data_IF_719029504101
#
_entry.id   IF_719029504101
#
_cell.length_a   1.000
_cell.length_b   1.000
_cell.length_c   1.000
_cell.angle_alpha   90.00
_cell.angle_beta   90.00
_cell.angle_gamma   90.00
#
_symmetry.space_group_name_H-M   'P 1'
#
loop_
_entity.id
_entity.type
_entity.pdbx_description
1 polymer ?
#
# COMPACT_ATOMS: atom_id res chain seq x y z
N UNK A 1 13.15 -3.68 -15.00
CA UNK A 1 12.80 -4.26 -15.97
C UNK A 1 11.55 -5.08 -15.75
N UNK A 2 10.32 -5.04 -16.11
CA UNK A 2 9.41 -5.97 -16.27
C UNK A 2 9.15 -7.43 -16.56
N UNK A 3 8.87 -8.36 -16.07
CA UNK A 3 8.67 -9.66 -16.47
C UNK A 3 7.44 -10.52 -16.46
N UNK A 4 7.13 -11.01 -17.24
CA UNK A 4 5.84 -11.82 -17.25
C UNK A 4 6.14 -13.45 -16.72
N UNK A 5 4.82 -13.59 -16.18
CA UNK A 5 5.21 -14.84 -15.28
C UNK A 5 4.85 -16.29 -16.32
N UNK A 6 4.98 -16.69 -16.62
CA UNK A 6 4.63 -17.81 -17.63
C UNK A 6 3.76 -19.23 -17.00
N UNK A 7 3.90 -19.70 -15.92
CA UNK A 7 3.28 -20.55 -15.07
C UNK A 7 3.78 -20.38 -13.66
N UNK A 8 3.00 -21.24 -12.79
CA UNK A 8 3.01 -21.47 -11.79
C UNK A 8 4.49 -21.92 -10.89
N UNK A 9 4.88 -23.04 -11.40
CA UNK A 9 6.43 -23.17 -11.66
C UNK A 9 7.41 -21.90 -11.58
N UNK A 10 7.14 -21.47 -12.82
CA UNK A 10 8.02 -19.85 -13.11
C UNK A 10 7.74 -19.17 -12.10
N UNK A 11 6.80 -18.86 -11.53
CA UNK A 11 6.15 -18.23 -10.06
C UNK A 11 6.64 -18.51 -8.80
N UNK A 12 6.76 -20.02 -8.60
CA UNK A 12 7.27 -20.45 -7.63
C UNK A 12 8.81 -20.04 -7.38
N UNK A 13 9.35 -20.09 -8.63
CA UNK A 13 11.21 -20.09 -9.14
C UNK A 13 11.14 -18.69 -8.62
N UNK A 14 10.67 -17.91 -9.06
CA UNK A 14 10.66 -16.04 -9.19
C UNK A 14 10.38 -15.91 -8.09
N UNK A 15 9.79 -16.41 -6.74
CA UNK A 15 9.32 -16.20 -5.34
C UNK A 15 10.33 -16.34 -4.59
N UNK A 16 10.90 -17.43 -5.17
CA UNK A 16 12.59 -18.15 -4.15
C UNK A 16 13.61 -17.32 -4.76
N UNK A 17 14.10 -16.97 -6.05
CA UNK A 17 15.15 -16.31 -6.41
C UNK A 17 15.18 -14.74 -5.53
N UNK A 18 14.15 -14.31 -5.44
CA UNK A 18 13.99 -12.79 -5.12
C UNK A 18 13.44 -12.95 -3.71
N UNK A 19 13.60 -13.90 -2.75
CA UNK A 19 13.39 -13.91 -1.30
C UNK A 19 13.17 -12.69 -0.39
N UNK A 20 14.21 -11.42 -1.03
CA UNK A 20 14.22 -10.29 -0.22
C UNK A 20 13.10 -9.18 -0.10
N UNK A 21 13.00 -9.45 -1.75
CA UNK A 21 11.79 -8.50 -2.19
C UNK A 21 11.13 -8.57 -3.73
N UNK A 22 10.10 -8.26 -4.17
CA UNK A 22 9.59 -8.60 -5.58
C UNK A 22 7.99 -7.95 -5.37
N UNK A 23 7.81 -6.92 -6.25
CA UNK A 23 6.82 -7.15 -7.05
C UNK A 23 5.87 -7.83 -8.03
N UNK A 24 4.74 -7.95 -7.31
CA UNK A 24 3.91 -9.42 -8.50
C UNK A 24 2.61 -8.75 -8.59
N UNK A 25 2.36 -8.12 -10.14
CA UNK A 25 1.34 -7.26 -10.74
C UNK A 25 0.47 -8.45 -11.18
N UNK A 26 -0.87 -8.73 -10.29
CA UNK A 26 -1.98 -9.56 -11.06
C UNK A 26 -3.06 -9.08 -12.21
N UNK A 27 -2.97 -8.87 -13.32
CA UNK A 27 -3.75 -8.44 -14.76
C UNK A 27 -4.28 -9.45 -15.38
N UNK A 28 -5.16 -8.49 -16.04
CA UNK A 28 -6.11 -9.26 -17.57
C UNK A 28 -6.61 -8.38 -18.36
N UNK A 29 -6.38 -8.92 -19.37
CA UNK A 29 -6.77 -8.63 -21.23
C UNK A 29 -8.13 -8.24 -20.81
N UNK A 30 -8.92 -8.61 -20.06
CA UNK A 30 -10.15 -7.98 -20.67
C UNK A 30 -10.71 -7.36 -19.60
N UNK A 31 -9.56 -6.83 -18.44
CA UNK A 31 -10.09 -5.20 -18.11
C UNK A 31 -9.31 -4.12 -18.72
N UNK A 32 -9.70 -2.84 -18.87
CA UNK A 32 -9.44 -2.29 -19.18
C UNK A 32 -8.98 -1.30 -18.04
N UNK A 33 -8.70 -1.37 -16.84
CA UNK A 33 -8.77 -1.17 -15.99
C UNK A 33 -7.41 -1.78 -15.74
N UNK A 34 -7.23 -2.82 -15.53
CA UNK A 34 -5.60 -3.46 -15.91
C UNK A 34 -4.82 -3.04 -16.90
N UNK A 35 -5.35 -3.10 -18.13
CA UNK A 35 -4.64 -2.81 -19.28
C UNK A 35 -4.21 -0.90 -19.02
N UNK A 36 -4.61 -0.01 -18.26
CA UNK A 36 -4.00 1.39 -17.75
C UNK A 36 -3.13 1.25 -16.65
N UNK A 37 -3.10 -0.12 -15.83
CA UNK A 37 -2.01 -0.53 -14.73
C UNK A 37 -1.04 -0.46 -15.16
N UNK A 38 -1.01 -1.73 -16.26
CA UNK A 38 -0.28 -2.65 -16.48
C UNK A 38 1.27 -0.96 -17.66
N UNK A 39 0.50 -0.02 -17.87
CA UNK A 39 1.21 1.07 -18.38
C UNK A 39 2.40 1.75 -17.66
N UNK A 40 1.87 1.68 -16.32
CA UNK A 40 1.92 2.25 -15.17
C UNK A 40 3.13 1.84 -14.08
N UNK A 41 2.75 0.44 -14.16
CA UNK A 41 3.78 -0.96 -13.99
C UNK A 41 5.30 -0.88 -14.95
N UNK A 42 5.12 -0.09 -16.34
CA UNK A 42 6.08 -0.67 -16.92
C UNK A 42 6.83 0.86 -17.16
N UNK A 43 6.33 1.53 -16.85
CA UNK A 43 6.91 3.13 -16.32
C UNK A 43 7.81 2.95 -15.23
N UNK A 44 6.90 2.90 -14.20
CA UNK A 44 7.60 2.16 -13.20
C UNK A 44 8.88 1.41 -13.13
N UNK A 45 8.92 0.36 -14.05
CA UNK A 45 9.96 -1.12 -13.62
C UNK A 45 10.94 -0.42 -14.77
N UNK A 46 11.06 0.51 -15.47
CA UNK A 46 12.06 1.49 -16.49
C UNK A 46 12.41 2.83 -14.97
N UNK A 47 11.50 3.67 -14.46
CA UNK A 47 12.19 4.07 -13.10
C UNK A 47 13.15 3.63 -12.49
N UNK A 48 12.61 2.57 -11.56
CA UNK A 48 13.43 1.47 -11.08
C UNK A 48 13.89 -0.23 -11.29
N UNK A 49 14.97 0.04 -11.87
CA UNK A 49 15.14 -1.17 -12.67
C UNK A 49 15.85 -2.21 -11.42
N UNK A 50 16.13 -1.32 -10.35
CA UNK A 50 16.63 -2.71 -9.04
C UNK A 50 15.32 -3.06 -8.33
N UNK A 51 13.94 -2.40 -8.86
CA UNK A 51 12.88 -3.07 -8.31
C UNK A 51 12.81 -4.43 -9.13
N UNK A 52 12.29 -5.29 -8.57
CA UNK A 52 12.03 -7.08 -9.73
C UNK A 52 11.00 -6.69 -9.70
N UNK A 53 10.04 -6.25 -10.46
CA UNK A 53 8.51 -6.43 -10.78
C UNK A 53 8.16 -7.56 -11.99
N UNK A 54 7.32 -8.50 -11.53
CA UNK A 54 6.66 -9.59 -12.30
C UNK A 54 5.38 -9.28 -12.37
N UNK A 55 4.16 -9.54 -13.97
CA UNK A 55 2.99 -9.77 -13.93
C UNK A 55 2.63 -11.31 -14.02
N UNK A 56 1.84 -11.45 -13.87
CA UNK A 56 0.65 -12.54 -13.52
C UNK A 56 -0.33 -11.91 -14.43
N UNK A 57 -1.01 -12.79 -15.85
CA UNK A 57 -2.16 -12.86 -16.49
C UNK A 57 -2.98 -14.31 -16.14
N UNK A 58 -3.96 -13.49 -15.20
CA UNK A 58 -5.12 -14.48 -14.25
C UNK A 58 -5.83 -15.10 -15.26
N UNK A 59 -6.09 -14.67 -16.47
CA UNK A 59 -7.03 -15.20 -17.26
C UNK A 59 -5.78 -16.70 -18.12
N UNK A 60 -4.48 -16.52 -18.06
CA UNK A 60 -3.64 -17.97 -18.72
C UNK A 60 -3.15 -18.58 -17.50
N UNK A 61 -2.92 -18.03 -15.86
CA UNK A 61 -2.40 -18.78 -14.90
C UNK A 61 -3.02 -18.66 -14.11
N UNK A 62 -4.22 -19.75 -13.97
CA UNK A 62 -5.59 -20.71 -12.98
C UNK A 62 -5.10 -20.21 -11.76
N UNK A 63 -5.47 -20.06 -10.70
CA UNK A 63 -4.68 -20.42 -9.19
C UNK A 63 -4.00 -19.53 -8.39
N UNK A 64 -2.91 -18.62 -9.52
CA UNK A 64 -2.23 -17.60 -8.66
C UNK A 64 -2.71 -16.79 -8.19
N UNK A 65 -3.70 -16.31 -8.13
CA UNK A 65 -4.39 -15.45 -7.54
C UNK A 65 -4.91 -15.81 -6.36
N UNK A 66 -5.45 -17.17 -6.02
CA UNK A 66 -5.47 -17.75 -4.95
C UNK A 66 -4.84 -17.71 -3.87
N UNK A 67 -3.43 -18.33 -4.18
CA UNK A 67 -2.74 -18.24 -3.38
C UNK A 67 -2.13 -17.17 -3.13
N UNK A 68 -2.36 -15.57 -3.27
CA UNK A 68 -1.89 -14.55 -3.14
C UNK A 68 -3.28 -14.05 -2.16
N UNK A 69 -4.37 -14.34 -2.43
CA UNK A 69 -5.34 -13.74 -2.04
C UNK A 69 -5.76 -12.58 -2.55
N UNK A 70 -5.66 -12.68 -3.90
CA UNK A 70 -6.15 -11.18 -4.82
C UNK A 70 -7.46 -11.32 -5.21
N UNK A 71 -8.23 -10.62 -5.29
CA UNK A 71 -10.03 -11.12 -5.32
C UNK A 71 -10.14 -10.06 -6.47
N UNK A 72 -9.68 -9.01 -6.97
CA UNK A 72 -9.53 -8.26 -8.30
C UNK A 72 -8.34 -8.05 -8.82
N UNK A 73 -8.45 -7.44 -10.43
CA UNK A 73 -7.34 -6.97 -11.18
C UNK A 73 -7.84 -5.29 -11.64
N UNK A 74 -7.13 -4.56 -11.50
CA UNK A 74 -5.42 -4.80 -11.34
C UNK A 74 -5.34 -4.79 -9.82
N UNK A 75 -4.23 -5.91 -9.42
CA UNK A 75 -3.82 -6.20 -8.34
C UNK A 75 -1.98 -5.60 -8.09
N UNK A 76 -1.64 -4.94 -7.70
CA UNK A 76 -0.33 -5.55 -7.52
C UNK A 76 0.45 -5.59 -5.70
N UNK A 77 0.80 -6.63 -5.32
CA UNK A 77 1.42 -6.81 -4.25
C UNK A 77 2.71 -6.61 -4.13
N UNK A 78 3.46 -6.53 -3.16
CA UNK A 78 4.50 -6.89 -2.58
C UNK A 78 5.19 -7.69 -1.67
N UNK A 79 5.99 -8.73 -2.14
CA UNK A 79 6.31 -10.33 -1.42
C UNK A 79 8.41 -10.19 -1.23
N UNK A 80 8.00 -10.45 0.80
CA UNK A 80 9.45 -10.96 0.72
C UNK A 80 9.23 -11.86 1.71
N UNK A 81 10.04 -12.87 1.29
CA UNK A 81 10.39 -14.25 2.21
C UNK A 81 8.49 -15.12 2.03
N UNK A 82 8.50 -15.11 0.81
CA UNK A 82 7.13 -15.74 0.01
C UNK A 82 5.95 -15.09 1.25
N UNK A 83 6.25 -13.96 2.07
CA UNK A 83 5.40 -13.15 2.69
C UNK A 83 4.60 -11.90 1.93
N UNK A 84 3.20 -12.00 1.78
CA UNK A 84 2.89 -10.78 1.24
C UNK A 84 2.92 -9.77 2.32
N UNK A 85 3.61 -8.35 2.19
CA UNK A 85 3.78 -7.15 2.90
C UNK A 85 2.84 -5.67 2.48
N UNK A 86 2.75 -5.70 1.55
CA UNK A 86 1.89 -5.09 0.95
C UNK A 86 0.92 -5.21 -0.20
N UNK A 87 -0.17 -4.64 -0.38
CA UNK A 87 -1.20 -4.50 -1.13
C UNK A 87 -1.62 -3.58 -2.12
N UNK A 88 -1.22 -3.16 -3.45
CA UNK A 88 -2.33 -2.32 -3.84
C UNK A 88 -3.34 -2.33 -4.89
N UNK A 89 -4.50 -1.94 -4.92
CA UNK A 89 -5.39 -2.91 -5.61
C UNK A 89 -6.20 -1.50 -6.41
N UNK A 90 -6.38 -1.59 -7.76
CA UNK A 90 -6.45 -0.50 -8.77
C UNK A 90 -5.43 0.06 -9.51
N UNK A 91 -6.00 1.22 -10.24
CA UNK A 91 -4.98 1.51 -10.66
C UNK A 91 -4.35 2.79 -10.11
N UNK A 92 -2.74 2.50 -9.81
CA UNK A 92 -2.01 4.00 -9.15
C UNK A 92 -0.81 4.22 -10.48
N UNK A 93 -0.34 5.55 -10.34
CA UNK A 93 0.78 6.11 -10.90
C UNK A 93 1.76 5.31 -10.63
N UNK A 94 3.18 5.23 -11.84
CA UNK A 94 4.43 4.80 -11.66
C UNK A 94 4.99 5.83 -10.47
N UNK A 95 5.00 6.73 -10.04
CA UNK A 95 5.59 7.94 -8.98
C UNK A 95 4.80 6.82 -7.46
N UNK A 96 3.77 6.50 -7.64
CA UNK A 96 2.51 6.06 -6.32
C UNK A 96 3.44 4.80 -6.20
N UNK A 97 4.14 3.73 -6.78
CA UNK A 97 5.02 2.59 -6.55
C UNK A 97 6.05 2.87 -6.72
N UNK A 98 6.73 3.89 -7.15
CA UNK A 98 8.43 4.63 -6.48
C UNK A 98 7.89 4.64 -5.46
N UNK A 99 7.22 5.65 -4.97
CA UNK A 99 7.31 6.36 -3.42
C UNK A 99 7.03 4.92 -2.75
N UNK A 100 5.79 4.22 -2.79
CA UNK A 100 5.74 3.14 -1.93
C UNK A 100 6.68 1.90 -1.99
N UNK A 101 7.03 1.19 -3.00
CA UNK A 101 7.72 0.33 -3.14
C UNK A 101 9.58 0.74 -3.07
N UNK A 102 9.78 1.51 -3.71
CA UNK A 102 11.21 1.63 -3.95
C UNK A 102 12.18 2.07 -2.52
N UNK A 103 11.47 2.77 -1.65
CA UNK A 103 12.46 2.60 -0.19
C UNK A 103 12.12 1.19 0.23
N UNK A 104 11.40 0.02 -0.16
CA UNK A 104 11.18 -1.14 0.48
C UNK A 104 12.08 -2.16 -0.56
N UNK A 105 12.90 -1.55 -1.20
CA UNK A 105 13.58 -2.55 -2.03
C UNK A 105 15.26 -2.30 -1.47
N UNK A 106 16.08 -3.80 -0.87
CA UNK A 106 17.44 -3.16 -0.74
C UNK A 106 18.11 -2.50 -0.71
N UNK A 107 18.49 -1.24 -0.41
CA UNK A 107 19.51 -0.23 -0.78
C UNK A 107 21.03 -1.14 -0.74
N UNK A 108 21.02 -1.44 -1.64
CA UNK A 108 22.64 -1.84 -2.55
C UNK A 108 23.22 -0.71 -3.20
N UNK A 109 23.79 0.80 -2.05
CA UNK A 109 24.51 1.36 -2.45
C UNK A 109 23.67 2.99 -2.31
N UNK A 110 24.46 3.51 -1.54
CA UNK A 110 24.69 4.67 -0.94
C UNK A 110 23.96 6.19 -1.33
N UNK A 111 22.74 6.49 -0.80
CA UNK A 111 21.87 7.18 -0.93
C UNK A 111 20.96 8.50 0.13
N UNK A 112 21.93 8.98 1.05
CA UNK A 112 20.94 9.83 2.17
C UNK A 112 20.03 11.00 1.00
N UNK A 113 19.04 10.08 1.30
CA UNK A 113 17.37 10.79 0.77
C UNK A 113 16.38 10.69 1.95
N UNK A 114 15.85 11.18 2.41
CA UNK A 114 14.89 11.36 3.39
C UNK A 114 13.52 11.63 1.92
N UNK A 115 13.17 10.38 2.16
CA UNK A 115 12.79 10.31 0.69
C UNK A 115 11.07 10.36 1.75
N UNK A 116 10.38 11.44 2.10
CA UNK A 116 8.96 11.37 2.16
C UNK A 116 7.82 10.50 1.46
N UNK A 117 7.91 8.96 2.15
CA UNK A 117 7.32 8.67 1.75
C UNK A 117 5.17 9.05 1.62
N UNK A 118 4.98 9.00 0.31
CA UNK A 118 3.97 9.58 0.15
C UNK A 118 2.46 8.35 0.78
N UNK A 119 2.39 8.29 1.78
CA UNK A 119 1.78 7.58 2.63
C UNK A 119 -0.16 7.84 2.18
N UNK A 120 -0.63 6.48 1.55
CA UNK A 120 -2.16 6.57 1.47
C UNK A 120 -2.74 6.44 2.86
N UNK A 121 -3.07 7.86 3.38
CA UNK A 121 -3.75 7.74 4.71
C UNK A 121 -4.79 8.17 4.03
N UNK A 122 -6.37 7.59 4.72
CA UNK A 122 -7.47 8.16 4.94
C UNK A 122 -7.98 8.16 6.28
N UNK A 123 -8.24 9.03 6.92
CA UNK A 123 -9.50 9.26 7.76
C UNK A 123 -10.72 9.12 7.60
N UNK A 124 -11.46 7.98 8.59
CA UNK A 124 -12.88 7.79 8.82
C UNK A 124 -13.31 8.86 10.41
N UNK A 125 -13.92 9.69 9.34
CA UNK A 125 -14.96 10.59 11.11
C UNK A 125 -15.40 11.05 11.05
N UNK A 126 -16.02 11.24 11.63
CA UNK A 126 -17.80 11.81 12.41
C UNK A 126 -17.70 13.45 12.36
N UNK A 127 -19.10 13.79 12.53
CA UNK A 127 -19.06 15.05 12.63
C UNK A 127 -18.81 16.15 13.99
N UNK A 128 -19.74 15.57 15.17
CA UNK A 128 -18.74 15.53 16.20
C UNK A 128 -17.85 14.83 16.96
N UNK A 129 -16.73 14.53 16.55
CA UNK A 129 -15.56 13.77 16.89
C UNK A 129 -14.80 14.93 17.55
N UNK A 130 -14.06 14.95 18.84
CA UNK A 130 -13.28 15.85 19.15
C UNK A 130 -11.61 15.24 19.31
N UNK A 131 -11.79 13.66 18.91
CA UNK A 131 -10.34 12.76 18.78
C UNK A 131 -10.46 12.96 17.20
N UNK A 132 -11.13 13.12 16.49
CA UNK A 132 -11.31 12.87 14.93
C UNK A 132 -10.62 14.66 14.72
N UNK A 133 -10.81 15.41 15.45
CA UNK A 133 -9.86 17.09 15.16
C UNK A 133 -8.78 16.95 15.76
N UNK A 134 -8.36 16.02 16.64
CA UNK A 134 -7.16 16.11 17.58
C UNK A 134 -6.04 15.35 16.45
N UNK A 135 -6.47 14.36 15.67
CA UNK A 135 -6.09 13.04 15.30
C UNK A 135 -5.52 14.66 13.46
N UNK A 136 -6.90 15.32 12.89
CA UNK A 136 -6.59 15.49 11.92
C UNK A 136 -5.29 16.83 12.20
N UNK A 137 -5.47 17.96 13.16
CA UNK A 137 -4.86 18.54 13.75
C UNK A 137 -3.42 17.76 13.69
N UNK A 138 -3.00 17.10 13.89
CA UNK A 138 -1.98 16.11 14.12
C UNK A 138 -1.33 15.52 13.18
N UNK A 139 -1.96 15.05 12.29
CA UNK A 139 -1.52 14.79 11.06
C UNK A 139 -1.09 16.05 10.31
N UNK A 140 -1.68 17.35 10.34
CA UNK A 140 -1.14 18.71 9.72
C UNK A 140 -0.02 19.11 10.45
N UNK A 141 0.34 18.82 11.44
CA UNK A 141 1.33 19.53 12.07
C UNK A 141 2.21 18.48 11.44
N UNK A 142 2.81 17.38 11.15
CA UNK A 142 3.67 16.58 10.85
C UNK A 142 3.46 16.63 9.62
N UNK A 143 2.74 17.47 8.55
CA UNK A 143 2.62 17.86 7.00
C UNK A 143 2.25 16.36 6.42
N UNK A 144 1.92 15.56 7.04
CA UNK A 144 0.96 14.26 6.52
C UNK A 144 -0.88 14.70 5.77
N UNK A 145 -0.36 14.50 4.17
CA UNK A 145 -1.80 14.92 3.62
C UNK A 145 -2.37 13.77 4.00
N UNK A 146 -3.73 13.62 3.96
CA UNK A 146 -4.96 12.79 4.17
C UNK A 146 -6.24 12.61 3.56
N UNK A 147 -6.84 11.89 2.89
CA UNK A 147 -8.20 11.83 2.73
C UNK A 147 -9.47 11.78 3.64
N UNK A 148 -10.17 12.63 4.04
CA UNK A 148 -11.13 12.59 5.06
C UNK A 148 -12.37 12.32 4.65
N UNK A 149 -12.40 11.39 5.39
CA UNK A 149 -14.35 10.06 4.96
C UNK A 149 -15.48 10.47 6.42
N UNK A 150 -16.40 11.30 5.89
CA UNK A 150 -17.19 11.08 7.18
C UNK A 150 -18.40 10.20 6.74
N UNK A 151 -18.00 9.27 7.83
CA UNK A 151 -18.93 8.00 7.99
C UNK A 151 -20.46 8.12 8.04
N UNK A 152 -20.83 9.02 8.78
CA UNK A 152 -22.40 9.64 8.86
C UNK A 152 -23.04 10.25 7.68
N UNK A 153 -22.33 10.29 6.35
CA UNK A 153 -22.49 10.58 4.90
C UNK A 153 -22.71 9.34 4.42
N UNK A 154 -21.25 8.29 3.74
CA UNK A 154 -21.07 7.32 3.42
C UNK A 154 -21.20 6.27 4.21
N UNK A 155 -22.52 5.75 4.21
CA UNK A 155 -23.09 4.83 4.68
C UNK A 155 -21.87 3.30 4.07
N UNK A 156 -21.54 3.17 3.27
CA UNK A 156 -20.73 2.11 2.60
C UNK A 156 -19.11 2.45 2.79
N UNK A 157 -19.03 3.59 3.41
CA UNK A 157 -17.32 2.93 4.05
C UNK A 157 -17.71 3.08 5.25
N UNK A 158 -18.86 3.43 6.15
CA UNK A 158 -19.48 2.77 7.96
C UNK A 158 -19.25 1.55 7.57
N UNK A 159 -19.47 0.71 7.08
CA UNK A 159 -20.01 -0.51 6.84
C UNK A 159 -18.26 -1.20 6.11
N UNK A 160 -17.68 -1.01 5.35
CA UNK A 160 -16.45 -1.13 5.26
C UNK A 160 -15.42 -1.18 5.97
N UNK A 161 -15.14 -0.13 6.65
CA UNK A 161 -14.18 0.13 8.21
C UNK A 161 -15.20 -0.70 9.13
N UNK A 162 -16.38 -0.86 9.25
CA UNK A 162 -16.28 -1.75 10.64
C UNK A 162 -16.32 -2.99 10.28
N UNK A 163 -16.26 -3.48 9.34
CA UNK A 163 -16.08 -5.07 9.38
C UNK A 163 -14.97 -5.30 9.14
N UNK A 164 -13.40 -4.48 9.19
CA UNK A 164 -12.24 -4.24 8.96
C UNK A 164 -11.61 -4.04 10.35
N UNK A 165 -12.75 -3.26 10.70
CA UNK A 165 -11.91 -2.54 12.67
C UNK A 165 -12.72 -3.65 13.36
N UNK A 166 -14.58 -4.45 13.25
CA UNK A 166 -15.15 -5.47 14.44
C UNK A 166 -15.78 -3.96 15.10
N UNK A 167 -15.25 -2.87 14.52
CA UNK A 167 -16.25 -1.99 15.44
C UNK A 167 -16.47 -0.92 14.65
N UNK A 168 -17.65 0.30 15.21
CA UNK A 168 -18.42 1.45 14.53
C UNK A 168 -17.43 2.90 15.35
N UNK A 169 -16.81 2.97 15.77
CA UNK A 169 -15.80 3.85 16.09
C UNK A 169 -15.15 4.84 15.68
N UNK A 170 -15.29 6.15 15.42
CA UNK A 170 -14.30 6.94 15.57
C UNK A 170 -13.43 7.93 16.02
N UNK A 171 -12.20 8.65 15.97
CA UNK A 171 -11.78 8.21 14.49
C UNK A 171 -11.05 6.70 14.13
N UNK A 172 -11.15 6.18 12.88
CA UNK A 172 -9.66 5.43 12.01
C UNK A 172 -9.47 5.65 11.28
N UNK A 173 -8.15 5.63 11.30
CA UNK A 173 -7.03 5.93 10.27
C UNK A 173 -6.40 4.62 9.60
N UNK A 174 -7.17 4.75 8.58
CA UNK A 174 -6.09 3.69 6.88
C UNK A 174 -4.32 3.89 6.58
N UNK A 175 -3.47 3.81 6.82
CA UNK A 175 -2.58 3.98 6.71
C UNK A 175 -1.74 2.68 5.55
N UNK A 176 -1.66 3.13 4.36
CA UNK A 176 -1.45 1.83 3.30
C UNK A 176 -1.72 0.71 3.86
N UNK A 177 -3.26 0.55 4.04
CA UNK A 177 -3.94 -0.88 4.49
C UNK A 177 -4.05 -1.34 5.81
N UNK A 178 -3.16 -0.32 6.81
CA UNK A 178 -3.14 -0.57 7.90
C UNK A 178 -4.19 -0.11 8.91
N UNK A 179 -4.87 -0.04 9.96
CA UNK A 179 -5.96 0.24 10.41
C UNK A 179 -5.61 0.97 11.89
N UNK A 180 -5.89 1.70 12.28
CA UNK A 180 -5.16 2.10 13.21
C UNK A 180 -6.54 2.98 13.83
N UNK A 181 -7.11 2.56 15.32
CA UNK A 181 -8.64 2.59 15.76
C UNK A 181 -8.37 3.56 16.90
N UNK A 182 -8.84 4.88 16.80
CA UNK A 182 -8.79 6.04 17.93
C UNK A 182 -7.54 6.94 17.13
N UNK A 183 -7.25 7.90 18.30
CA UNK A 183 -6.10 8.53 18.17
C UNK A 183 -4.93 8.04 19.03
N UNK A 184 -4.26 7.35 18.64
CA UNK A 184 -3.10 6.54 19.48
C UNK A 184 -1.55 6.55 18.58
N UNK A 185 -1.09 7.77 19.24
CA UNK A 185 0.18 8.34 18.75
C UNK A 185 1.13 6.60 18.74
N UNK A 186 1.28 5.61 19.93
CA UNK A 186 2.11 4.83 19.99
C UNK A 186 1.85 4.22 18.28
N UNK A 187 0.74 3.79 17.49
CA UNK A 187 0.57 2.85 16.82
C UNK A 187 0.75 3.81 15.38
N UNK A 188 0.32 4.87 15.44
CA UNK A 188 0.29 5.95 14.22
C UNK A 188 2.26 6.35 14.48
N UNK A 189 2.69 6.62 14.81
CA UNK A 189 4.25 7.57 14.69
C UNK A 189 4.43 6.54 13.78
N UNK A 190 5.07 5.24 13.87
CA UNK A 190 5.84 4.15 13.48
C UNK A 190 5.48 4.06 11.58
N UNK A 191 3.91 4.13 11.76
CA UNK A 191 3.42 4.14 10.35
C UNK A 191 3.59 5.04 9.69
N UNK A 192 3.58 5.94 10.11
CA UNK A 192 3.79 7.27 9.82
C UNK A 192 5.03 7.93 9.21
N UNK A 193 6.22 7.36 10.03
CA UNK A 193 7.64 7.46 10.23
C UNK A 193 7.57 9.11 11.01
N UNK A 194 7.20 9.48 11.75
CA UNK A 194 7.23 10.30 12.63
C UNK A 194 7.68 10.24 14.15
N UNK A 195 9.02 10.43 14.28
CA UNK A 195 10.01 10.31 14.66
C UNK A 195 9.89 10.65 16.42
N UNK A 196 9.64 10.54 17.37
CA UNK A 196 9.49 10.45 18.37
C UNK A 196 10.30 12.14 18.68
N UNK A 197 9.50 13.05 18.85
CA UNK A 197 10.14 14.51 19.53
C UNK A 197 11.31 13.65 20.92
N UNK A 198 12.49 13.56 20.85
CA UNK A 198 13.35 13.65 21.78
C UNK A 198 12.86 14.89 22.73
N UNK A 199 12.06 14.53 24.09
CA UNK A 199 11.65 15.84 25.01
C UNK A 199 13.49 15.75 25.76
N UNK A 200 14.02 17.16 25.33
CA UNK A 200 15.27 17.17 25.83
C UNK A 200 14.48 17.94 27.34
N UNK A 201 14.51 17.13 27.76
CA UNK A 201 14.87 16.89 29.61
C UNK A 201 15.62 17.95 29.79
N UNK A 202 15.69 19.43 30.11
CA UNK A 202 16.25 20.11 30.93
C UNK A 202 16.50 19.97 32.65
#
# INVERSE_FOLDING_TARGET
>A
MLEWIDDLDHLESICKKHEEFLLLGFWSGSSEAAKRALKEWEQFAAEYEKVPVFVVDVGKIKGAHKRFQVQSVPTMIAIKKSEVLDRVEGVESARFYGVRFAGAAPQMGGGSGTGHVVRRVVVYSGPSCPACSQLKSYLRRHGISYRDVDISRDQAAAQRIARRSGQMAVPQTDINGRLVVGFDRSKLDPLLGIQAERSDAT
#
